data_IF_976652913727
#
_entry.id   IF_976652913727
#
_cell.length_a   1.000
_cell.length_b   1.000
_cell.length_c   1.000
_cell.angle_alpha   90.00
_cell.angle_beta   90.00
_cell.angle_gamma   90.00
#
_symmetry.space_group_name_H-M   'P 1'
#
loop_
_entity.id
_entity.type
_entity.pdbx_description
1 polymer ?
#
# COMPACT_ATOMS: atom_id res chain seq x y z
N UNK A 1 23.41 22.80 22.74
CA UNK A 1 22.37 21.66 23.40
C UNK A 1 22.53 20.02 22.56
N UNK A 2 22.86 18.98 22.58
CA UNK A 2 22.77 18.02 21.98
C UNK A 2 22.08 17.23 21.81
N UNK A 3 21.82 17.19 20.15
CA UNK A 3 20.37 16.48 19.84
C UNK A 3 20.45 15.33 20.77
N UNK A 4 18.81 14.93 20.98
CA UNK A 4 18.39 13.51 21.98
C UNK A 4 18.63 12.32 20.72
N UNK A 5 19.04 11.10 20.91
CA UNK A 5 19.21 10.31 20.24
C UNK A 5 18.15 9.66 19.75
N UNK A 6 17.65 9.15 19.07
CA UNK A 6 16.47 8.43 18.83
C UNK A 6 15.77 7.22 20.07
N UNK A 7 16.85 6.68 20.56
CA UNK A 7 16.61 5.76 21.22
C UNK A 7 16.32 6.53 22.68
N UNK A 8 16.47 7.62 22.83
CA UNK A 8 16.62 8.45 24.71
C UNK A 8 15.51 9.41 24.46
N UNK A 9 14.80 9.42 23.16
CA UNK A 9 13.24 9.80 22.76
C UNK A 9 12.62 9.01 23.02
N UNK A 10 12.46 7.53 22.80
CA UNK A 10 11.92 6.35 22.53
C UNK A 10 11.63 6.09 23.99
N UNK A 11 12.61 6.29 25.01
CA UNK A 11 12.62 5.66 26.32
C UNK A 11 11.91 6.74 27.14
N UNK A 12 12.17 7.90 26.75
CA UNK A 12 11.43 9.07 27.55
C UNK A 12 10.20 9.19 27.17
N UNK A 13 9.63 8.97 25.92
CA UNK A 13 8.16 8.67 26.19
C UNK A 13 7.66 6.97 26.08
N UNK A 14 8.38 6.39 26.95
CA UNK A 14 7.86 5.25 27.45
C UNK A 14 7.80 4.40 26.34
N UNK A 15 7.98 4.60 25.45
CA UNK A 15 7.37 3.40 23.95
C UNK A 15 8.54 1.92 24.19
N UNK A 16 9.58 2.27 24.61
CA UNK A 16 10.79 1.24 24.69
C UNK A 16 10.96 0.87 26.50
N UNK A 17 11.52 0.00 26.31
CA UNK A 17 12.60 -0.56 27.84
C UNK A 17 13.70 -0.08 27.62
N UNK A 18 14.50 -0.20 28.80
CA UNK A 18 16.30 0.38 28.43
C UNK A 18 16.43 -1.03 27.65
N UNK A 19 15.61 -2.34 28.18
CA UNK A 19 16.82 -3.36 28.11
C UNK A 19 15.95 -4.05 26.26
N UNK A 20 14.86 -3.45 25.92
CA UNK A 20 14.81 -3.07 24.51
C UNK A 20 15.38 -2.25 23.83
N UNK A 21 16.04 -1.90 24.53
CA UNK A 21 16.79 -0.72 23.53
C UNK A 21 18.10 -0.53 23.22
N UNK A 22 18.80 -1.85 24.60
CA UNK A 22 20.07 -2.51 24.68
C UNK A 22 20.06 -3.66 23.17
N UNK A 23 19.16 -4.84 23.23
CA UNK A 23 19.02 -5.53 22.69
C UNK A 23 19.15 -5.02 21.06
N UNK A 24 18.10 -4.05 21.00
CA UNK A 24 17.95 -3.52 19.27
C UNK A 24 19.73 -2.67 18.75
N UNK A 25 20.34 -2.04 19.70
CA UNK A 25 21.32 -1.61 19.29
C UNK A 25 22.68 -2.67 19.64
N UNK A 26 22.51 -3.67 19.96
CA UNK A 26 23.46 -5.26 20.19
C UNK A 26 23.38 -5.58 18.24
N UNK A 27 21.83 -5.62 18.09
CA UNK A 27 21.10 -6.46 16.71
C UNK A 27 21.99 -5.25 15.68
N UNK A 28 21.79 -3.98 16.05
CA UNK A 28 22.47 -3.08 14.88
C UNK A 28 24.23 -2.85 14.69
N UNK A 29 24.69 -3.40 16.04
CA UNK A 29 26.46 -3.55 16.20
C UNK A 29 26.42 -4.33 15.11
N UNK A 30 25.75 -6.07 15.49
CA UNK A 30 25.94 -7.13 14.43
C UNK A 30 25.46 -6.70 13.03
N UNK A 31 23.80 -6.55 12.62
CA UNK A 31 23.84 -6.54 11.51
C UNK A 31 24.10 -5.00 10.35
N UNK A 32 24.60 -3.89 11.43
CA UNK A 32 24.25 -3.11 10.78
C UNK A 32 23.13 -2.50 10.92
N UNK A 33 22.86 -0.86 10.10
CA UNK A 33 20.83 -0.69 9.33
C UNK A 33 20.94 0.45 10.13
N UNK A 34 19.39 0.74 10.46
CA UNK A 34 18.64 1.73 10.89
C UNK A 34 18.31 1.58 12.26
N UNK A 35 18.93 2.12 13.36
CA UNK A 35 18.10 1.78 14.73
C UNK A 35 16.46 1.45 14.54
N UNK A 36 15.81 2.41 14.24
CA UNK A 36 14.29 2.34 13.99
C UNK A 36 13.84 1.53 13.63
N UNK A 37 14.36 1.08 12.03
CA UNK A 37 14.05 -0.29 11.27
C UNK A 37 14.08 -1.38 11.91
N UNK A 38 15.27 -1.67 12.80
CA UNK A 38 15.27 -3.06 13.99
C UNK A 38 14.04 -2.89 14.91
N UNK A 39 13.92 -1.71 16.02
CA UNK A 39 12.98 -1.63 16.03
C UNK A 39 11.31 -2.11 15.87
N UNK A 40 11.12 -1.48 15.01
CA UNK A 40 10.11 -1.87 14.39
C UNK A 40 9.73 -3.27 13.87
N UNK A 41 10.74 -3.92 12.92
CA UNK A 41 11.17 -5.56 12.98
C UNK A 41 10.76 -6.33 14.17
N UNK A 42 11.55 -5.88 15.14
CA UNK A 42 11.59 -6.61 16.10
C UNK A 42 10.24 -6.34 17.31
N UNK A 43 9.48 -5.71 16.60
CA UNK A 43 8.34 -5.24 16.92
C UNK A 43 7.92 -4.16 18.66
N UNK A 44 8.98 -3.54 18.99
CA UNK A 44 9.44 -3.00 19.73
C UNK A 44 8.15 -1.81 20.06
N UNK A 45 8.43 -1.12 18.79
CA UNK A 45 7.56 0.29 18.60
C UNK A 45 6.79 -0.09 17.46
N UNK A 46 5.89 0.63 17.46
CA UNK A 46 4.57 1.17 16.31
C UNK A 46 5.12 1.90 15.37
N UNK A 47 4.87 1.99 14.62
CA UNK A 47 5.04 2.83 13.22
C UNK A 47 4.96 4.56 13.80
N UNK A 48 3.57 4.39 14.34
CA UNK A 48 3.32 5.98 14.94
C UNK A 48 4.14 6.83 16.05
N UNK A 49 4.39 5.66 17.20
CA UNK A 49 5.69 5.71 17.99
C UNK A 49 6.88 6.04 17.53
N UNK A 50 7.46 5.14 16.26
CA UNK A 50 8.86 5.72 15.82
C UNK A 50 8.82 7.15 15.32
N UNK A 51 7.76 7.19 14.62
CA UNK A 51 7.33 8.35 13.79
C UNK A 51 7.24 9.34 14.52
N UNK A 52 6.92 9.61 15.54
CA UNK A 52 6.68 10.55 16.55
C UNK A 52 7.55 11.11 17.40
N UNK A 53 8.22 9.94 17.29
CA UNK A 53 9.49 10.49 17.87
C UNK A 53 10.91 10.62 17.55
N UNK A 54 10.71 10.05 15.41
CA UNK A 54 11.65 11.22 14.86
C UNK A 54 11.30 12.13 14.55
N UNK A 55 9.87 12.71 14.28
CA UNK A 55 10.08 14.25 14.14
C UNK A 55 10.25 14.38 15.49
N UNK A 56 10.43 14.66 16.92
CA UNK A 56 10.85 14.88 17.61
C UNK A 56 12.00 15.44 17.81
N UNK A 57 12.87 14.44 17.25
CA UNK A 57 14.28 14.47 17.06
C UNK A 57 14.95 15.22 16.11
N UNK A 58 14.15 14.89 14.75
CA UNK A 58 14.73 15.87 13.76
C UNK A 58 13.99 17.50 13.79
N UNK A 59 13.16 18.23 14.43
CA UNK A 59 12.07 18.93 14.57
C UNK A 59 11.15 19.49 13.27
N UNK A 60 10.99 18.57 13.14
CA UNK A 60 10.09 18.44 11.74
C UNK A 60 8.46 18.12 11.88
N UNK A 61 7.90 19.15 10.97
CA UNK A 61 6.29 18.57 11.84
C UNK A 61 6.12 17.30 11.04
N UNK A 62 5.14 16.60 11.67
CA UNK A 62 4.22 15.78 11.27
C UNK A 62 2.98 15.48 10.86
N UNK A 63 2.74 15.54 9.55
CA UNK A 63 1.90 15.79 8.79
C UNK A 63 0.34 15.03 8.99
N UNK A 64 -0.52 14.97 9.44
CA UNK A 64 -1.53 14.24 9.28
C UNK A 64 -3.45 14.51 8.26
N UNK A 65 -2.94 13.47 7.43
CA UNK A 65 -3.41 13.51 6.27
C UNK A 65 -4.87 13.45 5.93
N UNK A 66 -5.27 12.75 7.29
CA UNK A 66 -7.21 12.93 7.67
C UNK A 66 -7.71 13.75 7.96
N UNK A 67 -6.99 15.23 8.42
CA UNK A 67 -7.39 16.53 9.04
C UNK A 67 -6.97 17.80 7.87
N UNK A 68 -6.21 16.88 7.06
CA UNK A 68 -6.02 18.07 6.28
C UNK A 68 -6.29 18.23 4.77
N UNK A 69 -7.30 19.36 4.99
CA UNK A 69 -7.30 20.06 3.40
C UNK A 69 -6.53 20.12 2.50
N UNK A 70 -6.01 19.59 1.34
CA UNK A 70 -4.83 20.18 0.75
C UNK A 70 -5.73 20.61 -0.67
N UNK A 71 -5.29 21.77 -0.89
CA UNK A 71 -5.80 22.64 -2.13
C UNK A 71 -5.54 22.10 -3.64
N UNK A 72 -6.08 21.85 -4.62
CA UNK A 72 -5.65 21.30 -6.05
C UNK A 72 -4.49 21.72 -6.27
N UNK A 73 -4.30 22.85 -6.17
CA UNK A 73 -3.10 24.14 -7.18
C UNK A 73 -2.16 23.53 -6.22
N UNK A 74 -1.88 22.96 -5.08
CA UNK A 74 -0.31 22.36 -3.89
C UNK A 74 -0.08 21.27 -5.14
N UNK A 75 -1.16 20.21 -5.33
CA UNK A 75 -0.97 18.63 -5.61
C UNK A 75 -0.45 19.14 -7.36
N UNK A 76 -0.67 19.81 -7.97
CA UNK A 76 -0.80 19.88 -9.36
C UNK A 76 1.26 20.22 -9.51
N UNK A 77 1.50 20.62 -8.27
CA UNK A 77 2.77 21.21 -8.31
C UNK A 77 3.49 20.04 -8.54
N UNK A 78 3.41 18.92 -8.56
CA UNK A 78 4.22 17.78 -8.62
C UNK A 78 3.54 16.68 -9.66
N UNK A 79 4.10 16.55 -10.23
CA UNK A 79 3.65 15.07 -11.14
C UNK A 79 3.59 14.22 -10.29
N UNK A 80 2.27 13.13 -10.98
CA UNK A 80 2.22 11.92 -9.99
C UNK A 80 2.90 10.55 -10.48
N UNK A 81 3.67 10.69 -10.92
CA UNK A 81 4.59 9.95 -11.46
C UNK A 81 6.07 10.13 -10.40
N UNK A 82 6.28 11.62 -10.14
CA UNK A 82 7.21 11.89 -9.37
C UNK A 82 6.89 11.55 -8.25
N UNK A 83 5.64 11.53 -7.71
CA UNK A 83 5.26 11.96 -6.39
C UNK A 83 4.86 10.09 -5.83
N UNK A 84 4.62 9.12 -6.61
CA UNK A 84 4.63 7.48 -6.86
C UNK A 84 5.75 6.93 -6.68
N UNK A 85 7.01 7.35 -7.19
CA UNK A 85 8.36 7.38 -7.67
C UNK A 85 9.15 7.14 -6.34
N UNK A 86 9.37 8.31 -5.93
CA UNK A 86 9.67 9.17 -4.52
C UNK A 86 9.30 8.78 -2.82
N UNK A 87 7.47 8.25 -3.53
CA UNK A 87 6.82 8.31 -2.36
C UNK A 87 6.32 9.69 -1.45
N UNK A 88 6.49 10.34 -2.33
CA UNK A 88 5.92 12.10 -1.79
C UNK A 88 5.03 12.58 -1.84
N UNK A 89 4.03 13.47 -1.07
CA UNK A 89 3.15 14.30 -1.30
C UNK A 89 3.16 15.65 -1.03
N UNK A 90 2.71 16.95 -1.45
CA UNK A 90 2.97 18.02 -1.67
C UNK A 90 1.57 18.50 -0.25
N UNK A 91 2.08 19.34 0.48
CA UNK A 91 0.76 19.16 1.75
C UNK A 91 0.56 20.66 1.44
N UNK A 92 1.27 21.96 1.29
CA UNK A 92 0.88 23.47 1.53
C UNK A 92 2.41 24.01 0.00
N UNK A 93 2.10 25.10 -0.13
CA UNK A 93 2.81 26.56 -0.89
C UNK A 93 2.54 27.51 0.06
N UNK A 94 3.68 27.80 0.81
CA UNK A 94 4.56 28.74 1.28
C UNK A 94 5.14 29.82 0.28
N UNK A 95 4.56 31.08 0.68
CA UNK A 95 4.84 32.07 0.23
C UNK A 95 5.85 32.99 1.03
N UNK A 96 7.40 33.74 0.57
CA UNK A 96 8.14 33.86 1.34
C UNK A 96 8.75 34.94 1.07
N UNK A 97 9.38 35.93 1.52
CA UNK A 97 10.01 36.97 0.97
C UNK A 97 11.51 36.43 0.10
N UNK A 98 11.95 35.60 0.49
CA UNK A 98 12.89 34.79 -0.36
C UNK A 98 12.24 33.79 -1.36
N UNK A 99 11.38 33.86 -1.55
CA UNK A 99 10.81 33.08 -2.93
C UNK A 99 9.81 31.68 -2.43
N UNK A 100 9.53 31.07 -3.29
CA UNK A 100 8.04 29.74 -3.21
C UNK A 100 8.55 28.54 -2.38
N UNK A 101 8.19 28.39 -1.52
CA UNK A 101 8.18 27.09 -0.56
C UNK A 101 7.38 26.45 -0.50
N UNK A 102 7.61 25.04 -0.64
CA UNK A 102 6.96 23.52 -1.19
C UNK A 102 7.37 22.91 0.14
N UNK A 103 6.32 22.85 1.35
CA UNK A 103 5.89 21.78 2.23
C UNK A 103 5.68 20.32 1.82
N UNK A 104 6.94 19.68 1.73
CA UNK A 104 6.83 17.77 1.18
C UNK A 104 6.34 16.60 2.34
N UNK A 105 5.40 16.12 2.33
CA UNK A 105 5.05 15.13 2.79
C UNK A 105 6.47 14.07 2.17
N UNK A 106 7.08 13.39 3.54
CA UNK A 106 7.83 12.64 3.34
C UNK A 106 8.11 11.51 4.25
N UNK A 107 8.41 9.93 3.63
CA UNK A 107 8.47 8.98 4.49
C UNK A 107 9.88 9.27 5.12
N UNK A 108 10.60 9.19 4.89
CA UNK A 108 12.13 9.63 4.98
C UNK A 108 12.84 11.23 5.00
N UNK A 109 12.83 12.13 5.66
CA UNK A 109 12.85 13.26 5.71
C UNK A 109 14.60 13.83 5.74
N UNK A 110 15.22 12.22 5.83
CA UNK A 110 16.89 12.70 5.99
C UNK A 110 17.37 12.40 4.60
N UNK A 111 16.70 11.72 3.59
CA UNK A 111 16.90 11.85 1.99
C UNK A 111 17.04 13.16 1.62
N UNK A 112 18.23 13.52 1.35
CA UNK A 112 18.28 15.13 0.62
C UNK A 112 18.50 14.55 -0.77
N UNK A 113 18.76 13.53 -1.27
CA UNK A 113 18.91 13.28 -2.92
C UNK A 113 17.29 13.53 -3.23
N UNK A 114 16.55 12.92 -2.53
CA UNK A 114 14.85 13.42 -2.79
C UNK A 114 14.65 14.68 -3.02
N UNK A 115 15.04 15.16 -1.82
CA UNK A 115 14.43 16.98 -1.97
C UNK A 115 15.39 17.10 -3.02
N UNK A 116 16.57 16.97 -3.32
CA UNK A 116 16.84 17.77 -4.24
C UNK A 116 16.67 18.07 -5.59
N UNK A 117 15.83 16.37 -5.81
CA UNK A 117 15.40 16.27 -7.54
C UNK A 117 13.81 16.54 -7.56
N UNK A 118 13.57 16.59 -6.08
CA UNK A 118 12.28 17.59 -6.03
C UNK A 118 12.33 18.98 -6.08
N UNK A 119 13.18 19.50 -5.55
CA UNK A 119 13.82 21.13 -5.94
C UNK A 119 14.00 21.20 -7.30
N UNK A 120 14.49 20.40 -8.20
CA UNK A 120 15.19 20.68 -9.21
C UNK A 120 14.01 20.70 -10.52
N UNK A 121 12.98 19.68 -10.45
CA UNK A 121 11.81 19.36 -10.82
C UNK A 121 11.12 20.66 -10.78
N UNK A 122 10.34 21.23 -9.63
CA UNK A 122 9.78 22.08 -9.59
C UNK A 122 9.89 23.65 -9.25
N UNK A 123 11.55 24.01 -9.02
CA UNK A 123 11.81 24.90 -8.95
C UNK A 123 11.75 25.71 -7.35
N UNK A 124 10.98 24.98 -6.85
CA UNK A 124 10.52 25.46 -4.92
C UNK A 124 11.55 24.85 -4.25
N UNK A 125 11.75 25.89 -2.86
CA UNK A 125 12.51 25.43 -2.24
C UNK A 125 11.47 24.24 -0.81
N UNK A 126 12.03 23.35 -0.86
CA UNK A 126 11.66 21.89 -0.13
C UNK A 126 11.51 21.99 1.35
N UNK A 127 10.58 22.33 1.92
CA UNK A 127 10.17 21.88 3.21
C UNK A 127 10.00 20.43 4.06
N UNK A 128 10.61 19.75 4.13
CA UNK A 128 10.25 18.49 4.33
C UNK A 128 9.45 18.82 5.90
N UNK A 129 8.55 17.84 5.64
CA UNK A 129 7.18 17.33 6.69
C UNK A 129 7.28 16.11 6.56
N UNK A 130 7.19 15.48 7.79
CA UNK A 130 6.96 13.34 7.91
C UNK A 130 5.85 13.27 7.87
N UNK A 131 5.57 12.50 6.76
CA UNK A 131 4.18 11.56 6.98
C UNK A 131 4.37 9.97 6.54
N UNK A 132 3.33 8.87 7.35
CA UNK A 132 3.86 7.15 7.16
C UNK A 132 3.38 7.61 5.80
N UNK A 133 4.58 6.56 5.14
CA UNK A 133 5.02 5.71 3.89
C UNK A 133 3.18 4.90 3.71
N UNK A 134 2.76 4.97 4.57
CA UNK A 134 1.18 4.01 3.97
C UNK A 134 0.10 5.44 3.87
N UNK A 135 0.17 6.41 4.50
CA UNK A 135 -0.20 7.47 4.39
C UNK A 135 -0.15 7.85 3.04
N UNK A 136 0.84 8.53 2.94
CA UNK A 136 1.33 8.89 2.09
C UNK A 136 0.89 8.34 0.46
N UNK A 137 0.79 7.26 0.11
CA UNK A 137 0.75 5.82 -0.46
C UNK A 137 -0.73 6.24 -0.84
N UNK A 138 -1.60 6.25 0.31
CA UNK A 138 -3.70 6.48 0.45
C UNK A 138 -3.48 7.41 -0.16
N UNK A 139 -2.82 8.42 0.49
CA UNK A 139 -3.47 10.07 -0.40
C UNK A 139 -2.69 10.08 -1.39
N UNK A 140 -1.83 9.86 -2.22
CA UNK A 140 -1.22 9.56 -3.34
C UNK A 140 -2.82 8.93 -4.47
N UNK A 141 -3.16 7.67 -3.68
CA UNK A 141 -4.05 6.83 -4.51
C UNK A 141 -5.29 7.64 -4.79
N UNK A 142 -6.07 8.11 -3.43
CA UNK A 142 -7.20 8.87 -3.48
C UNK A 142 -7.04 10.22 -4.32
N UNK A 143 -5.86 10.96 -4.10
CA UNK A 143 -6.21 12.76 -4.92
C UNK A 143 -6.04 12.21 -6.20
N UNK A 144 -4.74 11.35 -6.62
CA UNK A 144 -4.44 11.03 -8.18
C UNK A 144 -5.55 10.13 -9.04
N UNK A 145 -5.83 8.92 -8.11
CA UNK A 145 -6.79 8.23 -9.38
C UNK A 145 -8.27 8.43 -8.97
N UNK A 146 -8.45 9.55 -8.15
CA UNK A 146 -10.37 9.60 -8.64
C UNK A 146 -10.28 11.22 -9.70
N UNK A 147 -9.11 11.60 -10.17
CA UNK A 147 -9.04 12.63 -10.92
C UNK A 147 -9.89 11.79 -12.37
N UNK A 148 -8.33 10.23 -12.65
CA UNK A 148 -9.02 9.87 -13.60
C UNK A 148 -10.07 8.58 -14.10
N UNK A 149 -10.81 8.34 -12.81
CA UNK A 149 -11.96 7.80 -12.78
C UNK A 149 -11.80 6.37 -12.71
N UNK A 150 -10.31 5.55 -13.07
CA UNK A 150 -9.65 3.80 -12.95
C UNK A 150 -8.51 4.04 -11.27
N UNK A 151 -9.27 3.92 -10.32
CA UNK A 151 -8.39 3.55 -9.26
C UNK A 151 -9.02 1.87 -9.11
N UNK A 152 -8.38 1.21 -8.70
CA UNK A 152 -8.33 0.01 -8.91
C UNK A 152 -9.14 -0.66 -7.14
N UNK A 153 -9.39 0.55 -5.79
CA UNK A 153 -9.98 0.01 -4.80
C UNK A 153 -10.93 1.11 -5.16
N UNK A 154 -12.08 0.71 -5.12
CA UNK A 154 -13.01 1.00 -4.17
C UNK A 154 -12.91 -0.50 -2.84
N UNK A 155 -12.33 0.39 -1.83
CA UNK A 155 -12.79 -0.09 -0.41
C UNK A 155 -14.23 -0.43 -0.15
N UNK A 156 -15.07 -1.58 -0.60
CA UNK A 156 -16.17 -1.56 -0.42
C UNK A 156 -16.15 -1.12 1.28
N UNK A 157 -16.69 -0.51 1.91
CA UNK A 157 -16.60 -0.46 3.38
C UNK A 157 -18.17 -1.61 3.78
N UNK A 158 -17.58 -3.10 3.48
CA UNK A 158 -17.90 -3.71 4.15
C UNK A 158 -17.37 -4.02 6.07
N UNK A 159 -17.65 -3.43 6.68
CA UNK A 159 -17.49 -3.17 7.88
C UNK A 159 -19.22 -3.34 7.96
N UNK A 160 -19.79 -4.71 8.70
CA UNK A 160 -21.21 -5.00 8.84
C UNK A 160 -21.29 -4.23 10.45
N UNK A 161 -21.67 -3.11 10.27
CA UNK A 161 -22.25 -2.68 11.55
C UNK A 161 -24.01 -2.48 10.98
N UNK A 162 -25.11 -3.52 11.43
CA UNK A 162 -25.99 -3.58 11.40
C UNK A 162 -26.88 -2.29 11.48
N UNK A 163 -27.67 -1.76 10.57
CA UNK A 163 -29.22 -1.61 10.65
C UNK A 163 -29.81 -1.13 9.99
N UNK A 164 -31.03 -1.46 8.96
CA UNK A 164 -31.05 -0.98 7.76
C UNK A 164 -32.14 0.49 7.61
N UNK A 165 -31.54 0.31 6.44
CA UNK A 165 -33.50 1.06 5.94
C UNK A 165 -32.88 1.29 4.02
N UNK A 166 -33.21 0.87 3.15
CA UNK A 166 -33.77 1.39 2.31
C UNK A 166 -32.96 1.36 0.86
N UNK A 167 -33.50 0.81 -0.73
CA UNK A 167 -33.18 0.30 -2.12
C UNK A 167 -32.69 1.53 -2.94
N UNK A 168 -32.07 1.27 -3.76
CA UNK A 168 -31.30 2.11 -4.81
C UNK A 168 -32.21 3.03 -5.44
N UNK A 169 -31.54 4.17 -6.44
CA UNK A 169 -32.26 4.65 -7.04
C UNK A 169 -31.13 4.09 -8.69
N UNK A 170 -31.32 3.53 -9.59
CA UNK A 170 -30.95 3.47 -10.88
C UNK A 170 -30.23 4.56 -11.33
N UNK A 171 -29.15 3.86 -12.62
CA UNK A 171 -28.79 4.70 -13.09
C UNK A 171 -29.64 5.32 -14.24
N UNK A 172 -29.42 6.30 -15.20
CA UNK A 172 -30.17 6.17 -16.80
C UNK A 172 -29.13 5.91 -17.30
N UNK A 173 -29.51 5.62 -19.01
CA UNK A 173 -29.46 4.98 -19.85
C UNK A 173 -28.73 6.24 -20.39
N UNK A 174 -27.47 5.93 -21.65
CA UNK A 174 -27.15 6.57 -23.15
C UNK A 174 -26.57 5.92 -23.03
N UNK A 175 -26.95 6.40 -25.26
CA UNK A 175 -27.13 5.03 -26.21
C UNK A 175 -25.54 5.80 -26.39
N UNK A 176 -25.29 4.67 -27.50
CA UNK A 176 -23.78 4.99 -28.90
C UNK A 176 -24.77 4.37 -29.73
N UNK A 177 -25.06 4.48 -30.79
CA UNK A 177 -25.26 4.10 -31.78
C UNK A 177 -23.86 4.16 -33.51
N UNK A 178 -24.23 3.56 -34.12
CA UNK A 178 -23.15 2.79 -35.50
C UNK A 178 -21.72 2.21 -35.54
N UNK A 179 -22.54 0.78 -36.40
CA UNK A 179 -23.02 0.60 -37.49
C UNK A 179 -22.15 0.47 -38.53
N UNK A 180 -21.88 -0.87 -38.68
CA UNK A 180 -21.60 -1.69 -40.08
C UNK A 180 -21.70 -2.84 -40.40
N UNK A 181 -22.77 -3.28 -41.08
CA UNK A 181 -23.09 -4.29 -40.96
C UNK A 181 -22.32 -5.36 -42.12
N UNK A 182 -22.04 -6.32 -42.15
CA UNK A 182 -22.27 -7.95 -43.25
C UNK A 182 -22.41 -8.93 -43.01
N UNK A 183 -23.64 -9.40 -43.53
CA UNK A 183 -24.29 -10.98 -43.82
C UNK A 183 -23.83 -12.56 -42.96
N UNK A 184 -24.95 -13.00 -42.78
CA UNK A 184 -24.76 -14.51 -42.49
C UNK A 184 -24.76 -15.33 -43.83
N UNK A 185 -24.18 -16.56 -43.95
CA UNK A 185 -24.67 -17.59 -44.47
C UNK A 185 -23.83 -18.71 -45.30
N UNK A 186 -23.36 -19.88 -44.39
CA UNK A 186 -23.68 -21.38 -45.11
C UNK A 186 -22.45 -21.39 -45.84
N UNK A 187 -21.76 -23.28 -45.21
CA UNK A 187 -21.17 -24.52 -45.92
C UNK A 187 -20.39 -24.87 -44.62
N UNK A 188 -21.36 -26.40 -44.28
CA UNK A 188 -21.08 -27.39 -43.74
C UNK A 188 -20.11 -27.97 -44.89
N UNK A 189 -19.26 -28.83 -44.99
CA UNK A 189 -19.92 -30.51 -45.02
C UNK A 189 -18.53 -31.44 -43.76
N UNK A 190 -19.26 -32.26 -42.94
CA UNK A 190 -18.65 -33.40 -42.66
C UNK A 190 -17.33 -34.22 -42.21
N UNK A 191 -17.32 -34.68 -40.98
CA UNK A 191 -17.15 -35.83 -40.28
C UNK A 191 -16.02 -36.84 -40.62
N UNK A 192 -15.47 -37.48 -39.97
CA UNK A 192 -16.03 -37.98 -39.10
C UNK A 192 -15.62 -38.43 -37.26
N UNK A 193 -17.52 -39.44 -36.91
CA UNK A 193 -16.89 -39.75 -35.89
C UNK A 193 -15.95 -40.96 -35.19
N UNK A 194 -16.01 -41.26 -33.62
CA UNK A 194 -15.59 -42.22 -32.63
C UNK A 194 -14.10 -41.83 -31.95
N UNK A 195 -14.49 -41.42 -30.88
CA UNK A 195 -14.55 -42.50 -29.53
C UNK A 195 -14.79 -42.03 -28.52
N UNK A 196 -16.50 -42.32 -27.47
CA UNK A 196 -16.30 -42.03 -25.81
C UNK A 196 -15.34 -43.40 -25.30
N UNK A 197 -14.05 -42.63 -24.61
CA UNK A 197 -14.45 -43.41 -23.15
C UNK A 197 -15.13 -42.62 -22.02
N UNK A 198 -16.08 -43.10 -21.84
CA UNK A 198 -16.18 -43.80 -20.45
C UNK A 198 -15.13 -43.51 -19.07
N UNK A 199 -15.78 -43.07 -18.26
CA UNK A 199 -15.23 -43.16 -17.17
C UNK A 199 -14.00 -44.32 -16.77
N UNK A 200 -13.08 -43.36 -16.17
CA UNK A 200 -12.27 -43.14 -14.89
C UNK A 200 -12.58 -42.44 -13.61
N UNK A 201 -13.32 -42.96 -13.19
CA UNK A 201 -13.79 -42.63 -12.08
C UNK A 201 -12.40 -42.87 -10.76
N UNK A 202 -11.88 -42.12 -10.94
CA UNK A 202 -11.10 -42.15 -9.56
C UNK A 202 -10.48 -40.99 -9.58
N UNK A 203 -10.90 -39.99 -8.35
CA UNK A 203 -10.38 -38.53 -7.63
C UNK A 203 -11.50 -37.57 -7.24
N UNK A 204 -12.93 -38.24 -6.69
CA UNK A 204 -13.31 -37.50 -6.09
C UNK A 204 -13.28 -36.27 -5.06
N UNK A 205 -12.26 -36.58 -4.13
CA UNK A 205 -11.82 -35.92 -2.88
C UNK A 205 -10.71 -34.88 -3.28
N UNK A 206 -10.44 -34.24 -4.59
CA UNK A 206 -9.30 -33.32 -4.57
C UNK A 206 -10.54 -31.84 -4.78
N UNK A 207 -10.23 -31.38 -3.36
CA UNK A 207 -10.77 -30.29 -3.48
C UNK A 207 -10.56 -29.00 -4.77
N UNK A 208 -11.00 -28.25 -5.22
CA UNK A 208 -11.26 -27.39 -6.69
C UNK A 208 -10.56 -26.10 -6.19
N UNK A 209 -9.12 -25.98 -5.49
CA UNK A 209 -8.05 -25.02 -5.53
C UNK A 209 -7.94 -24.03 -6.43
N UNK A 210 -8.00 -23.00 -5.98
CA UNK A 210 -7.58 -21.62 -6.93
C UNK A 210 -5.70 -22.33 -7.46
N UNK A 211 -5.64 -21.56 -8.76
CA UNK A 211 -4.08 -21.88 -9.06
C UNK A 211 -3.34 -21.23 -7.93
N UNK A 212 -3.45 -20.25 -7.56
CA UNK A 212 -2.69 -19.88 -6.51
C UNK A 212 -2.50 -20.19 -5.04
N UNK A 213 -3.26 -20.72 -4.75
CA UNK A 213 -3.69 -21.52 -3.60
C UNK A 213 -3.02 -23.05 -3.45
N UNK A 214 -2.74 -23.85 -4.86
CA UNK A 214 -2.27 -24.60 -5.51
C UNK A 214 -0.59 -24.01 -5.53
N UNK A 215 -0.22 -23.43 -5.67
CA UNK A 215 1.40 -22.78 -5.76
C UNK A 215 1.87 -22.54 -4.29
N UNK A 216 0.86 -21.99 -3.46
CA UNK A 216 1.14 -21.77 -2.66
C UNK A 216 1.35 -23.41 -1.34
N UNK A 217 0.52 -23.79 -1.41
CA UNK A 217 0.46 -25.10 -0.79
C UNK A 217 1.94 -26.37 -1.71
N UNK A 218 2.49 -26.28 -2.65
CA UNK A 218 3.72 -26.75 -3.10
C UNK A 218 4.82 -26.21 -2.96
N UNK A 219 4.65 -24.47 -2.65
CA UNK A 219 5.83 -23.65 -2.12
C UNK A 219 6.11 -24.40 -0.08
N UNK A 220 5.14 -24.29 0.83
CA UNK A 220 5.02 -24.70 1.63
C UNK A 220 5.53 -26.06 1.79
N UNK A 221 4.82 -27.03 1.39
CA UNK A 221 5.31 -28.28 1.28
C UNK A 221 6.78 -28.57 0.94
N UNK A 222 7.67 -27.58 -0.33
CA UNK A 222 8.98 -27.18 -0.04
C UNK A 222 9.54 -27.19 0.67
N UNK A 223 8.76 -26.35 1.56
CA UNK A 223 9.86 -25.26 3.17
C UNK A 223 9.48 -26.41 4.01
N UNK A 224 9.20 -27.55 3.98
CA UNK A 224 8.54 -28.02 5.32
C UNK A 224 7.80 -27.58 6.07
N UNK A 225 6.95 -26.69 6.06
CA UNK A 225 5.80 -26.12 6.84
C UNK A 225 4.86 -26.83 7.23
N UNK A 226 4.21 -27.69 5.89
CA UNK A 226 3.25 -28.57 5.72
C UNK A 226 3.20 -29.63 5.20
N UNK A 227 2.74 -31.20 5.80
CA UNK A 227 2.68 -32.09 4.63
C UNK A 227 1.36 -32.41 4.08
N UNK A 228 1.65 -33.08 2.75
CA UNK A 228 0.56 -33.20 2.12
C UNK A 228 -0.82 -33.66 2.67
N UNK A 229 -0.81 -34.84 4.24
CA UNK A 229 -1.73 -35.06 5.05
C UNK A 229 -2.64 -34.12 5.40
N UNK A 230 -1.80 -33.00 5.85
CA UNK A 230 -2.31 -31.81 7.01
C UNK A 230 -3.32 -30.79 6.47
N UNK A 231 -3.09 -30.62 5.27
CA UNK A 231 -3.84 -29.63 4.46
C UNK A 231 -5.23 -30.19 3.98
N UNK A 232 -4.88 -32.15 3.42
CA UNK A 232 -6.39 -32.79 3.00
C UNK A 232 -7.43 -32.82 4.06
N UNK A 233 -6.91 -33.14 5.32
CA UNK A 233 -7.49 -33.08 6.87
C UNK A 233 -8.37 -32.02 7.24
N UNK A 234 -7.31 -30.13 7.12
CA UNK A 234 -8.07 -29.00 7.22
C UNK A 234 -9.39 -29.09 6.24
N UNK A 235 -9.31 -29.42 4.63
CA UNK A 235 -10.42 -29.16 3.87
C UNK A 235 -11.31 -30.31 4.08
N UNK A 236 -11.28 -31.40 5.29
CA UNK A 236 -12.45 -32.00 5.83
C UNK A 236 -13.20 -31.38 7.00
N UNK A 237 -12.41 -30.87 7.83
CA UNK A 237 -13.34 -30.11 8.73
C UNK A 237 -13.92 -28.98 8.76
N UNK A 238 -13.84 -28.81 6.93
CA UNK A 238 -14.42 -27.27 6.81
C UNK A 238 -15.75 -27.14 5.90
N UNK A 239 -16.56 -28.41 5.68
CA UNK A 239 -17.74 -28.98 5.07
C UNK A 239 -18.57 -29.64 6.51
#
# INVERSE_FOLDING_TARGET
MKRKKLGEILLEARAITPQQLAEALDDQAKYGGKLGAILLERRFITERAYFQALSAQLRIPAVDFSRSTIPENVIKVIPQELAEKHVVFPVALKRTPQGKVLVLAMADPTNVEVQDHIRFSTGYKVEPALALESTIRYVIRDYWFHQDGQGPYRLNNDIEIGDGAGAPPSAPAGEIQNGVVIESRDSSPAMPSATIPVAESEDEDRPNLSRELRALLKLLAKKGVISPREYLEAFKETK
#
